data_IF_096035432063
#
_entry.id   IF_096035432063
#
_cell.length_a   1.000
_cell.length_b   1.000
_cell.length_c   1.000
_cell.angle_alpha   90.00
_cell.angle_beta   90.00
_cell.angle_gamma   90.00
#
_symmetry.space_group_name_H-M   'P 1'
#
loop_
_entity.id
_entity.type
_entity.pdbx_description
1 polymer ?
#
# COMPACT_ATOMS: atom_id res chain seq x y z
N UNK A 1 3.29 -11.58 21.65
CA UNK A 1 4.70 -11.24 20.81
C UNK A 1 4.31 -11.41 19.28
N UNK A 2 4.89 -11.25 18.15
CA UNK A 2 4.81 -11.72 16.93
C UNK A 2 4.42 -13.22 16.73
N UNK A 3 5.71 -13.79 17.46
CA UNK A 3 5.49 -15.34 17.60
C UNK A 3 4.82 -15.83 18.09
N UNK A 4 3.92 -15.08 18.95
CA UNK A 4 2.84 -16.14 20.01
C UNK A 4 1.47 -15.81 18.89
N UNK A 5 1.29 -15.12 18.11
CA UNK A 5 0.04 -14.34 17.40
C UNK A 5 0.52 -15.34 15.80
N UNK A 6 1.42 -15.60 15.50
CA UNK A 6 1.79 -16.06 14.15
C UNK A 6 1.95 -17.17 13.96
N UNK A 7 2.61 -18.06 15.40
CA UNK A 7 2.64 -19.57 15.78
C UNK A 7 4.14 -20.04 14.79
N UNK A 8 5.00 -18.46 14.37
CA UNK A 8 6.07 -18.86 13.82
C UNK A 8 7.30 -18.23 14.07
N UNK A 9 8.24 -18.88 14.24
CA UNK A 9 9.27 -17.59 14.68
C UNK A 9 9.98 -16.78 13.83
N UNK A 10 9.90 -15.56 14.89
CA UNK A 10 10.56 -14.28 14.71
C UNK A 10 11.79 -14.39 14.15
N UNK A 11 12.31 -14.06 12.94
CA UNK A 11 13.74 -13.71 12.43
C UNK A 11 14.23 -12.31 12.92
N UNK A 12 15.61 -12.41 13.40
CA UNK A 12 15.80 -11.04 14.25
C UNK A 12 17.35 -10.59 13.40
N UNK A 13 17.98 -11.61 12.95
CA UNK A 13 19.68 -11.49 12.66
C UNK A 13 19.74 -12.40 11.36
N UNK A 14 20.24 -11.53 10.41
CA UNK A 14 20.68 -12.99 9.30
C UNK A 14 21.73 -13.93 10.03
N UNK A 15 22.78 -13.88 11.00
CA UNK A 15 23.79 -14.48 11.44
C UNK A 15 23.21 -15.53 12.28
N UNK A 16 21.99 -15.70 12.66
CA UNK A 16 21.28 -16.20 13.79
C UNK A 16 21.66 -17.85 13.66
N UNK A 17 22.34 -18.67 14.38
CA UNK A 17 23.19 -20.07 13.96
C UNK A 17 21.83 -20.98 14.36
N UNK A 18 20.46 -20.51 14.69
CA UNK A 18 19.66 -21.35 14.71
C UNK A 18 18.57 -21.43 13.62
N UNK A 19 19.17 -20.15 12.67
CA UNK A 19 18.23 -20.11 11.89
C UNK A 19 18.82 -20.89 10.50
N UNK A 20 20.18 -21.32 10.22
CA UNK A 20 20.89 -22.25 9.40
C UNK A 20 19.99 -23.59 9.53
N UNK A 21 19.36 -23.91 10.72
CA UNK A 21 18.66 -24.94 11.13
C UNK A 21 17.44 -24.89 10.68
N UNK A 22 16.16 -23.78 9.93
CA UNK A 22 15.40 -23.44 9.61
C UNK A 22 15.70 -22.57 8.39
N UNK A 23 14.44 -21.67 7.91
CA UNK A 23 14.26 -21.57 6.06
C UNK A 23 15.31 -20.07 6.57
N UNK A 24 16.34 -20.21 5.54
CA UNK A 24 17.46 -18.82 5.91
C UNK A 24 16.91 -17.63 4.76
N UNK A 25 17.25 -16.49 4.72
CA UNK A 25 16.98 -15.23 3.90
C UNK A 25 16.36 -15.45 2.54
N UNK A 26 17.05 -16.23 1.95
CA UNK A 26 16.73 -16.68 0.33
C UNK A 26 15.62 -17.28 0.47
N UNK A 27 15.34 -18.22 1.42
CA UNK A 27 13.90 -19.24 1.39
C UNK A 27 12.96 -18.25 1.92
N UNK A 28 13.10 -17.19 2.81
CA UNK A 28 12.08 -16.43 3.07
C UNK A 28 11.50 -15.42 2.21
N UNK A 29 12.58 -14.77 1.57
CA UNK A 29 12.15 -14.25 0.14
C UNK A 29 11.54 -14.73 -0.89
N UNK A 30 11.71 -16.07 -1.00
CA UNK A 30 10.75 -17.07 -2.08
C UNK A 30 9.28 -17.32 -1.55
N UNK A 31 9.54 -17.61 -0.45
CA UNK A 31 8.20 -17.97 -0.05
C UNK A 31 7.21 -16.71 0.33
N UNK A 32 7.70 -15.30 0.76
CA UNK A 32 6.78 -14.51 0.64
C UNK A 32 5.71 -13.90 -0.58
N UNK A 33 5.11 -13.71 -0.41
CA UNK A 33 3.52 -13.22 -1.61
C UNK A 33 3.71 -11.47 -1.62
N UNK A 34 3.83 -11.05 -0.32
CA UNK A 34 4.15 -9.68 0.01
C UNK A 34 5.31 -9.64 0.95
N UNK A 35 5.92 -8.44 0.83
CA UNK A 35 6.54 -7.97 2.17
C UNK A 35 5.94 -6.72 2.63
N UNK A 36 5.93 -6.22 3.75
CA UNK A 36 5.32 -5.19 4.71
C UNK A 36 6.50 -4.84 5.35
N UNK A 37 6.43 -3.41 5.41
CA UNK A 37 8.01 -2.79 6.21
C UNK A 37 6.60 -1.55 6.80
N UNK A 38 6.77 -2.16 8.21
CA UNK A 38 5.66 -1.47 9.56
C UNK A 38 5.69 -1.69 10.41
N UNK A 39 6.31 0.25 11.26
CA UNK A 39 6.50 1.47 10.47
C UNK A 39 7.87 0.95 9.49
N UNK A 40 7.81 1.62 8.32
CA UNK A 40 8.82 2.17 7.68
C UNK A 40 10.13 3.52 8.04
N UNK A 41 10.90 3.60 8.66
CA UNK A 41 11.46 4.83 9.34
C UNK A 41 12.19 5.57 8.11
N UNK A 42 12.25 6.49 8.60
CA UNK A 42 13.35 7.25 7.57
C UNK A 42 14.75 6.52 7.00
N UNK A 43 15.11 5.72 8.19
CA UNK A 43 16.71 5.51 7.72
C UNK A 43 16.61 4.01 7.32
N UNK A 44 15.35 2.94 7.02
CA UNK A 44 14.68 2.47 6.32
C UNK A 44 14.72 2.63 5.13
N UNK A 45 13.83 3.32 5.22
CA UNK A 45 13.74 3.77 3.75
C UNK A 45 14.55 4.49 2.78
N UNK A 46 15.27 5.32 3.39
CA UNK A 46 17.05 5.26 2.48
C UNK A 46 17.96 4.17 2.44
N UNK A 47 17.60 2.90 2.98
CA UNK A 47 18.13 2.00 3.09
C UNK A 47 17.34 1.11 1.48
N UNK A 48 16.26 0.88 1.89
CA UNK A 48 15.44 0.55 0.64
C UNK A 48 15.41 0.98 -0.64
N UNK A 49 15.24 2.45 -0.92
CA UNK A 49 15.27 3.26 -1.94
C UNK A 49 16.92 3.24 -2.71
N UNK A 50 17.86 2.70 -1.94
CA UNK A 50 19.49 2.96 -2.33
C UNK A 50 19.68 1.69 -2.41
N UNK A 51 18.65 0.70 -2.26
CA UNK A 51 19.39 -1.07 -2.77
C UNK A 51 20.44 -1.66 -2.05
N UNK A 52 20.59 -1.07 -0.38
CA UNK A 52 21.31 -1.40 0.62
C UNK A 52 20.92 -2.43 1.27
N UNK A 53 21.70 -3.31 1.32
CA UNK A 53 21.33 -4.97 2.38
C UNK A 53 22.51 -4.85 3.73
N UNK A 54 22.25 -3.88 4.73
CA UNK A 54 23.21 -4.04 5.51
C UNK A 54 22.17 -5.15 6.74
N UNK A 55 21.14 -5.46 6.60
CA UNK A 55 20.43 -6.19 7.54
C UNK A 55 19.94 -7.10 7.05
N UNK A 56 18.95 -8.18 7.86
CA UNK A 56 18.01 -9.21 6.91
C UNK A 56 16.72 -8.70 6.65
N UNK A 57 16.28 -7.42 6.71
CA UNK A 57 15.20 -6.82 6.38
C UNK A 57 15.68 -6.01 5.16
N UNK A 58 16.72 -5.53 5.34
CA UNK A 58 16.82 -4.78 3.65
C UNK A 58 17.51 -5.95 2.33
N UNK A 59 18.12 -7.08 3.24
CA UNK A 59 18.43 -8.54 2.54
C UNK A 59 17.38 -8.99 1.97
N UNK A 60 16.59 -9.06 2.75
CA UNK A 60 15.54 -9.68 2.44
C UNK A 60 14.43 -9.10 1.18
N UNK A 61 14.10 -7.73 1.11
CA UNK A 61 13.68 -6.54 0.06
C UNK A 61 14.48 -6.73 -1.25
N UNK A 62 15.77 -7.23 -1.11
CA UNK A 62 16.42 -7.14 -2.20
C UNK A 62 16.44 -8.56 -3.09
N UNK A 63 16.38 -9.17 -1.92
CA UNK A 63 16.05 -10.79 -2.75
C UNK A 63 14.60 -10.88 -2.96
N UNK A 64 13.82 -10.72 -2.84
CA UNK A 64 12.55 -10.90 -3.17
C UNK A 64 12.04 -10.44 -4.31
N UNK A 65 10.90 -11.32 -5.00
CA UNK A 65 10.24 -10.74 -6.32
C UNK A 65 8.76 -10.62 -6.17
N UNK A 66 8.53 -10.63 -5.19
CA UNK A 66 6.76 -10.71 -4.58
C UNK A 66 7.07 -8.57 -4.40
N UNK A 67 5.38 -8.74 -4.32
CA UNK A 67 4.88 -7.21 -4.23
C UNK A 67 5.86 -6.40 -2.96
N UNK A 68 5.91 -5.70 -2.80
CA UNK A 68 5.99 -4.82 -1.45
C UNK A 68 5.34 -3.74 -1.26
N UNK A 69 5.66 -3.31 0.22
CA UNK A 69 4.50 -2.63 0.70
C UNK A 69 5.41 -1.88 2.04
N UNK A 70 5.19 -0.47 2.22
CA UNK A 70 5.41 0.11 3.26
C UNK A 70 4.04 1.07 4.00
N UNK A 71 4.68 0.77 5.13
CA UNK A 71 3.76 2.12 5.76
C UNK A 71 4.80 3.11 6.49
N UNK A 72 5.11 4.09 5.89
CA UNK A 72 6.00 5.04 6.71
C UNK A 72 5.60 5.84 7.98
N UNK A 73 6.54 5.81 8.86
CA UNK A 73 6.37 6.18 10.40
C UNK A 73 7.70 7.16 10.86
N UNK A 74 7.51 8.03 11.02
CA UNK A 74 8.76 9.13 11.64
C UNK A 74 8.25 10.49 12.23
N UNK A 75 8.76 11.21 12.74
CA UNK A 75 8.31 12.89 13.23
C UNK A 75 8.05 13.93 11.80
N UNK A 76 7.39 14.67 11.79
CA UNK A 76 6.67 15.64 10.85
C UNK A 76 8.17 15.87 9.92
N UNK A 77 9.03 16.36 10.61
CA UNK A 77 10.20 16.93 10.30
C UNK A 77 11.16 16.38 9.39
N UNK A 78 11.18 15.03 10.29
CA UNK A 78 11.38 14.12 9.18
C UNK A 78 11.18 13.62 8.18
N UNK A 79 9.93 13.71 7.91
CA UNK A 79 9.03 13.22 7.13
C UNK A 79 8.75 14.59 5.86
N UNK A 80 8.81 15.91 6.07
CA UNK A 80 9.24 16.71 5.42
C UNK A 80 10.84 16.83 4.93
N UNK A 81 11.69 16.27 5.29
CA UNK A 81 13.11 16.71 4.58
C UNK A 81 13.43 15.81 3.74
N UNK A 82 14.02 16.84 2.94
CA UNK A 82 14.57 16.95 0.98
C UNK A 82 14.57 15.54 0.78
N UNK A 83 16.07 14.72 1.51
CA UNK A 83 16.12 13.89 1.28
C UNK A 83 15.12 12.33 1.79
N UNK A 84 14.55 12.64 2.51
CA UNK A 84 13.05 12.04 3.10
C UNK A 84 12.20 11.23 1.52
N UNK A 85 12.23 12.90 1.24
CA UNK A 85 11.10 13.01 0.00
C UNK A 85 11.87 12.30 -0.88
N UNK A 86 12.72 12.50 -1.51
CA UNK A 86 13.67 11.86 -2.66
C UNK A 86 14.18 10.49 -2.48
N UNK A 87 14.19 9.93 -1.12
CA UNK A 87 14.43 8.29 -1.46
C UNK A 87 12.67 7.77 -1.40
N UNK A 88 11.77 8.76 -1.23
CA UNK A 88 9.96 8.13 -1.73
C UNK A 88 10.24 8.51 -2.40
N UNK A 89 10.00 9.36 -3.48
CA UNK A 89 10.07 9.19 -4.73
C UNK A 89 10.77 8.32 -5.67
N UNK A 90 11.70 7.51 -5.08
CA UNK A 90 12.64 6.35 -5.91
C UNK A 90 11.95 5.08 -5.65
N UNK A 91 10.95 5.31 -4.74
CA UNK A 91 10.11 4.17 -4.32
C UNK A 91 8.53 3.95 -4.85
N UNK A 92 8.18 5.09 -5.67
CA UNK A 92 7.45 5.50 -5.70
C UNK A 92 7.04 4.99 -7.00
N UNK A 93 5.94 3.98 -7.69
CA UNK A 93 5.36 3.07 -8.85
C UNK A 93 6.46 1.67 -8.59
N UNK A 94 7.39 1.87 -7.95
CA UNK A 94 8.18 0.52 -7.68
C UNK A 94 7.26 -0.71 -6.23
N UNK A 95 6.46 0.09 -5.62
CA UNK A 95 6.28 -0.24 -4.46
C UNK A 95 4.97 0.28 -3.64
N UNK A 96 4.05 -0.35 -3.08
CA UNK A 96 2.94 0.16 -2.75
C UNK A 96 3.39 0.99 -1.19
N UNK A 97 3.04 2.56 -0.94
CA UNK A 97 2.80 3.12 -0.08
C UNK A 97 1.56 3.22 0.76
N UNK A 98 1.79 3.13 1.61
CA UNK A 98 0.65 3.16 2.67
C UNK A 98 0.61 4.30 3.79
N UNK A 99 0.28 5.53 3.68
CA UNK A 99 0.35 6.87 4.83
C UNK A 99 1.66 7.76 3.79
N UNK A 100 2.05 8.11 4.92
CA UNK A 100 1.80 8.27 6.37
C UNK A 100 0.51 9.24 6.62
N UNK A 101 -0.36 9.20 7.64
CA UNK A 101 -1.44 10.02 7.85
C UNK A 101 -0.81 11.12 8.74
N UNK A 102 -1.82 12.19 8.85
CA UNK A 102 -1.54 13.51 9.81
C UNK A 102 -2.43 13.36 10.95
N UNK A 103 -1.42 13.68 11.91
CA UNK A 103 -2.34 13.59 13.70
C UNK A 103 -0.93 13.82 14.61
N UNK A 104 -1.61 13.12 15.76
CA UNK A 104 -0.48 13.30 17.22
C UNK A 104 0.70 12.56 16.90
N UNK A 105 1.64 13.06 17.34
CA UNK A 105 2.61 11.89 16.45
C UNK A 105 3.15 11.41 18.41
N UNK A 106 4.33 10.67 18.33
CA UNK A 106 4.60 10.01 19.92
C UNK A 106 5.59 10.91 21.02
N UNK A 107 5.92 12.20 20.23
CA UNK A 107 6.71 13.58 20.64
C UNK A 107 5.60 13.81 20.88
N UNK A 108 4.23 13.97 20.79
CA UNK A 108 3.06 15.24 20.90
C UNK A 108 3.16 16.45 19.68
N UNK A 109 4.21 16.52 18.79
CA UNK A 109 3.79 16.95 17.71
C UNK A 109 2.72 16.88 17.10
N UNK A 110 1.81 17.25 16.51
CA UNK A 110 0.97 17.51 14.98
C UNK A 110 1.29 17.44 13.58
N UNK A 111 1.27 16.88 12.59
CA UNK A 111 1.37 16.74 11.45
C UNK A 111 1.85 15.16 10.70
N UNK A 112 2.50 15.22 9.19
CA UNK A 112 1.69 13.97 8.58
C UNK A 112 3.41 13.36 8.95
N UNK A 113 3.66 12.16 9.49
CA UNK A 113 4.66 10.98 9.35
C UNK A 113 4.10 9.73 10.47
N UNK A 114 2.85 9.90 10.84
CA UNK A 114 2.31 8.95 11.67
C UNK A 114 1.74 7.51 10.93
N UNK A 115 2.16 7.05 11.22
CA UNK A 115 1.94 5.51 10.38
C UNK A 115 0.20 4.84 9.95
N UNK A 116 -0.13 4.69 9.33
CA UNK A 116 -1.34 4.83 9.24
C UNK A 116 -2.30 3.04 10.22
N UNK A 117 -3.50 3.74 10.43
CA UNK A 117 -3.73 2.24 10.98
C UNK A 117 -3.97 0.91 10.76
N UNK A 118 -3.60 0.36 11.73
CA UNK A 118 -3.06 -1.16 11.61
C UNK A 118 -4.18 -1.58 10.42
N UNK A 119 -5.68 -1.59 10.68
CA UNK A 119 -7.06 -2.49 9.98
C UNK A 119 -6.58 -1.45 8.15
N UNK A 120 -6.61 -0.27 8.36
CA UNK A 120 -6.39 -0.17 7.21
C UNK A 120 -5.76 -0.30 6.57
N UNK A 121 -4.02 -0.54 6.74
CA UNK A 121 -2.99 -1.30 6.12
C UNK A 121 -3.35 -2.78 5.81
N UNK A 122 -3.73 -3.00 6.66
CA UNK A 122 -4.27 -4.62 6.40
C UNK A 122 -5.15 -4.80 5.09
N UNK A 123 -6.27 -3.80 5.18
CA UNK A 123 -7.08 -4.00 3.88
C UNK A 123 -6.94 -3.78 2.64
N UNK A 124 -5.79 -2.51 2.98
CA UNK A 124 -5.23 -2.16 1.97
C UNK A 124 -4.72 -3.30 1.14
N UNK A 125 -3.47 -3.95 1.70
CA UNK A 125 -2.71 -5.12 1.19
C UNK A 125 -3.81 -6.31 1.09
N UNK A 126 -4.83 -6.38 1.74
CA UNK A 126 -5.62 -7.34 1.34
C UNK A 126 -6.28 -7.62 -0.34
N UNK A 127 -6.68 -6.40 -0.23
CA UNK A 127 -6.94 -5.69 -1.60
C UNK A 127 -5.85 -5.84 -3.25
N UNK A 128 -4.66 -5.90 -2.75
CA UNK A 128 -3.43 -6.04 -3.50
C UNK A 128 -3.34 -7.52 -3.57
N UNK A 129 -3.48 -8.34 -2.45
CA UNK A 129 -3.21 -9.36 -3.05
C UNK A 129 -4.34 -10.61 -3.51
N UNK A 130 -5.32 -9.87 -3.13
CA UNK A 130 -6.83 -10.66 -3.57
C UNK A 130 -6.92 -10.28 -5.52
N UNK A 131 -6.09 -10.57 -6.58
CA UNK A 131 -6.45 -10.27 -7.70
C UNK A 131 -7.72 -10.96 -8.47
N UNK A 132 -9.18 -10.14 -7.84
CA UNK A 132 -10.41 -10.57 -8.01
C UNK A 132 -10.57 -11.40 -9.63
N UNK A 133 -11.64 -11.79 -10.22
CA UNK A 133 -11.96 -11.73 -11.92
C UNK A 133 -11.69 -10.95 -12.40
N UNK A 134 -11.76 -10.01 -12.28
CA UNK A 134 -11.78 -7.99 -12.94
C UNK A 134 -10.09 -7.81 -13.15
N UNK A 135 -9.52 -8.64 -12.59
CA UNK A 135 -7.86 -8.50 -12.52
C UNK A 135 -7.10 -8.15 -13.99
N UNK A 136 -6.73 -6.76 -14.31
CA UNK A 136 -6.38 -6.76 -15.77
C UNK A 136 -7.41 -6.36 -16.63
N UNK A 137 -8.53 -6.54 -16.46
CA UNK A 137 -10.02 -5.95 -17.22
C UNK A 137 -10.17 -4.17 -17.02
N UNK A 138 -10.37 -3.81 -18.31
CA UNK A 138 -11.03 -2.35 -18.61
C UNK A 138 -12.46 -2.31 -18.62
N UNK A 139 -12.96 -1.96 -17.20
CA UNK A 139 -14.45 -2.20 -17.16
C UNK A 139 -14.92 -0.52 -17.18
N UNK A 140 -16.23 -0.40 -17.40
CA UNK A 140 -16.80 1.07 -17.43
C UNK A 140 -18.22 1.21 -16.99
N UNK A 141 -18.40 1.73 -16.09
CA UNK A 141 -19.38 2.05 -15.64
C UNK A 141 -20.21 3.20 -15.86
N UNK A 142 -21.31 3.21 -16.08
CA UNK A 142 -22.34 4.55 -16.10
C UNK A 142 -22.80 4.23 -15.25
N UNK A 143 -23.06 6.27 -14.87
CA UNK A 143 -23.54 6.39 -13.18
C UNK A 143 -24.13 7.46 -13.53
N UNK A 144 -25.40 7.52 -12.82
CA UNK A 144 -26.34 9.03 -12.84
C UNK A 144 -27.36 8.75 -13.85
N UNK A 145 -28.61 9.85 -13.87
CA UNK A 145 -29.01 10.25 -14.62
C UNK A 145 -29.37 10.29 -16.08
N UNK A 146 -30.03 9.58 -17.03
CA UNK A 146 -29.79 9.83 -18.83
C UNK A 146 -31.19 10.75 -18.95
N UNK A 147 -30.40 11.63 -19.43
CA UNK A 147 -31.33 13.13 -20.59
C UNK A 147 -31.21 12.16 -21.88
N UNK A 148 -32.77 12.56 -22.25
CA UNK A 148 -32.87 12.20 -23.65
C UNK A 148 -33.61 13.84 -24.01
N UNK A 149 -32.83 14.43 -24.76
CA UNK A 149 -33.37 16.06 -25.58
C UNK A 149 -34.83 15.63 -26.14
N UNK A 150 -36.10 16.22 -25.86
CA UNK A 150 -37.16 16.52 -26.65
C UNK A 150 -37.01 17.71 -27.75
N UNK A 151 -36.58 18.66 -27.21
CA UNK A 151 -36.34 19.73 -28.01
C UNK A 151 -34.99 20.62 -27.24
N UNK A 152 -34.50 22.19 -27.53
CA UNK A 152 -33.47 22.59 -27.78
C UNK A 152 -33.51 22.90 -25.93
N UNK A 153 -34.94 22.69 -25.27
CA UNK A 153 -34.80 23.74 -23.72
C UNK A 153 -35.37 22.00 -22.98
N UNK A 154 -36.11 21.62 -23.78
CA UNK A 154 -36.30 20.47 -22.86
C UNK A 154 -36.13 19.23 -23.05
N UNK A 155 -35.78 18.17 -21.98
CA UNK A 155 -35.18 16.50 -21.95
C UNK A 155 -36.29 15.79 -20.80
N UNK A 156 -36.15 14.33 -21.57
CA UNK A 156 -36.66 13.80 -20.64
C UNK A 156 -35.50 13.02 -20.09
N UNK A 157 -35.38 12.87 -18.23
CA UNK A 157 -34.51 12.02 -17.81
C UNK A 157 -35.25 11.56 -16.27
N UNK A 158 -34.73 10.22 -16.23
CA UNK A 158 -34.58 9.70 -14.62
C UNK A 158 -34.14 10.69 -13.53
N UNK A 159 -34.84 9.94 -12.44
CA UNK A 159 -33.86 10.39 -10.96
C UNK A 159 -33.13 9.39 -10.37
N UNK A 160 -32.27 9.12 -11.26
CA UNK A 160 -31.29 8.13 -11.02
C UNK A 160 -30.61 8.71 -10.22
N UNK A 161 -29.98 8.82 -8.96
CA UNK A 161 -28.90 9.44 -7.96
C UNK A 161 -27.45 8.35 -8.86
N UNK A 162 -27.55 7.83 -9.36
CA UNK A 162 -26.21 7.16 -9.72
C UNK A 162 -25.48 6.04 -8.69
N UNK A 163 -25.79 6.19 -7.76
CA UNK A 163 -25.92 5.03 -5.77
C UNK A 163 -25.37 3.88 -6.86
N UNK A 164 -26.19 2.86 -6.88
CA UNK A 164 -25.66 1.23 -7.62
C UNK A 164 -24.49 1.75 -8.70
N UNK A 165 -24.00 2.43 -9.35
CA UNK A 165 -23.46 2.66 -10.42
C UNK A 165 -21.73 2.76 -9.45
N UNK A 166 -22.09 3.92 -8.35
CA UNK A 166 -20.65 4.32 -7.76
C UNK A 166 -20.74 3.19 -6.45
N UNK A 167 -21.67 1.86 -6.10
CA UNK A 167 -21.29 0.90 -5.31
C UNK A 167 -20.42 -0.19 -6.08
N UNK A 168 -21.02 -0.28 -8.11
CA UNK A 168 -20.69 -1.08 -8.74
C UNK A 168 -18.82 -0.86 -8.90
N UNK A 169 -18.91 0.53 -9.56
CA UNK A 169 -17.10 0.88 -9.53
C UNK A 169 -16.43 0.65 -7.76
N UNK A 170 -17.21 0.89 -6.49
CA UNK A 170 -16.33 0.64 -5.72
C UNK A 170 -15.93 -1.51 -5.53
N UNK A 171 -16.75 -2.01 -5.85
CA UNK A 171 -16.51 -3.89 -6.04
C UNK A 171 -16.06 -3.62 -6.99
N UNK A 172 -15.80 -3.02 -8.54
CA UNK A 172 -14.73 -2.79 -9.43
C UNK A 172 -13.44 -2.62 -8.91
N UNK A 173 -13.07 -1.65 -8.33
CA UNK A 173 -12.15 -1.01 -7.65
C UNK A 173 -11.57 -2.12 -6.76
N UNK A 174 -12.05 -2.46 -5.75
CA UNK A 174 -11.64 -3.96 -4.72
C UNK A 174 -11.06 -5.43 -5.77
N UNK A 175 -11.69 -5.62 -6.89
CA UNK A 175 -11.32 -6.50 -8.00
C UNK A 175 -10.17 -6.59 -8.65
N UNK A 176 -10.17 -5.23 -8.93
CA UNK A 176 -9.42 -4.73 -10.62
C UNK A 176 -8.12 -4.27 -9.58
N UNK A 177 -7.66 -3.64 -8.67
CA UNK A 177 -6.61 -3.18 -8.05
C UNK A 177 -5.81 -2.18 -8.69
N UNK A 178 -6.74 -0.98 -8.38
CA UNK A 178 -6.17 0.28 -9.47
C UNK A 178 -5.33 0.69 -8.15
N UNK A 179 -4.30 1.40 -8.59
CA UNK A 179 -3.72 2.79 -8.08
C UNK A 179 -4.38 3.85 -8.07
N UNK A 180 -4.60 4.42 -6.89
CA UNK A 180 -5.20 6.06 -6.32
C UNK A 180 -5.02 6.99 -7.70
N UNK A 181 -3.91 6.75 -8.54
CA UNK A 181 -4.11 8.02 -9.77
C UNK A 181 -4.70 7.70 -10.58
N UNK A 182 -6.02 6.69 -11.21
CA UNK A 182 -6.57 5.94 -12.05
C UNK A 182 -7.80 7.18 -11.47
N UNK A 183 -8.12 7.66 -10.64
CA UNK A 183 -8.97 8.26 -10.34
C UNK A 183 -8.69 10.15 -10.09
N UNK A 184 -8.00 10.57 -11.18
CA UNK A 184 -8.67 11.67 -11.52
C UNK A 184 -9.22 12.01 -12.35
N UNK A 185 -10.47 12.81 -12.10
CA UNK A 185 -11.18 13.45 -12.57
C UNK A 185 -11.32 14.17 -13.62
N UNK A 186 -11.48 13.84 -15.11
CA UNK A 186 -11.19 14.83 -15.99
C UNK A 186 -12.70 16.17 -16.18
#
# INVERSE_FOLDING_TARGET
TFQALTGREVKVSMLDPKAEAGMGHIELARWADLILVAPCTANTMALLAQGQAPDLLSTLWAAAACEKAIAPAMNQQMWKHPETQANLEQLVGKVQIIGPDSGIQACGDVGSGRMSEALEIANTLEATLNRGPLAGRRVVITAGPTHEPVDPVRYLGNRSSGKMGFALAEVCLLYTSPSPRDLSTS
#
